data_IF_931513613466
#
_entry.id   IF_931513613466
#
_cell.length_a   1.000
_cell.length_b   1.000
_cell.length_c   1.000
_cell.angle_alpha   90.00
_cell.angle_beta   90.00
_cell.angle_gamma   90.00
#
_symmetry.space_group_name_H-M   'P 1'
#
loop_
_entity.id
_entity.type
_entity.pdbx_description
1 polymer ?
#
# COMPACT_ATOMS: atom_id res chain seq x y z
N UNK A 1 -46.14 -36.55 82.75
CA UNK A 1 -46.04 -36.82 81.59
C UNK A 1 -44.92 -36.47 80.74
N UNK A 2 -43.64 -37.04 80.45
CA UNK A 2 -42.79 -36.74 79.63
C UNK A 2 -43.38 -37.22 78.01
N UNK A 3 -43.22 -36.88 77.06
CA UNK A 3 -43.28 -37.01 75.41
C UNK A 3 -42.38 -35.96 75.17
N UNK A 4 -41.59 -36.71 74.66
CA UNK A 4 -40.09 -35.94 73.46
C UNK A 4 -40.76 -35.73 72.47
N UNK A 5 -40.10 -34.64 71.90
CA UNK A 5 -40.18 -34.89 70.40
C UNK A 5 -39.06 -33.32 69.58
N UNK A 6 -38.09 -34.67 68.75
CA UNK A 6 -36.45 -34.18 68.50
C UNK A 6 -36.81 -33.02 67.31
N UNK A 7 -36.20 -31.96 67.00
CA UNK A 7 -35.77 -31.54 65.93
C UNK A 7 -35.08 -31.93 64.73
N UNK A 8 -34.61 -31.97 63.65
CA UNK A 8 -33.94 -32.61 62.58
C UNK A 8 -32.89 -32.60 62.09
N UNK A 9 -32.58 -33.45 61.50
CA UNK A 9 -31.14 -33.69 60.84
C UNK A 9 -30.43 -32.17 59.65
N UNK A 10 -29.21 -32.29 59.66
CA UNK A 10 -28.86 -31.13 58.93
C UNK A 10 -28.14 -32.29 57.61
N UNK A 11 -28.24 -32.12 56.49
CA UNK A 11 -27.65 -32.95 55.63
C UNK A 11 -26.20 -32.68 55.26
N UNK A 12 -24.99 -33.53 55.43
CA UNK A 12 -23.85 -33.89 54.75
C UNK A 12 -23.44 -33.15 53.73
N UNK A 13 -22.73 -32.31 53.26
CA UNK A 13 -22.50 -32.03 51.98
C UNK A 13 -21.38 -32.42 51.57
N UNK A 14 -21.05 -33.08 50.61
CA UNK A 14 -19.48 -33.22 50.03
C UNK A 14 -18.76 -32.47 49.59
N UNK A 15 -17.79 -32.42 50.51
CA UNK A 15 -16.49 -31.86 49.85
C UNK A 15 -16.45 -31.41 48.27
N UNK A 16 -16.33 -30.02 48.30
CA UNK A 16 -16.16 -29.66 46.85
C UNK A 16 -14.42 -29.71 46.33
N UNK A 17 -14.27 -30.44 45.39
CA UNK A 17 -12.86 -30.47 45.01
C UNK A 17 -12.77 -29.41 44.24
N UNK A 18 -11.31 -28.63 44.18
CA UNK A 18 -11.21 -27.15 43.79
C UNK A 18 -11.30 -27.18 42.20
N UNK A 19 -12.01 -26.79 41.48
CA UNK A 19 -12.17 -26.39 40.03
C UNK A 19 -10.50 -26.46 39.10
N UNK A 20 -11.06 -27.34 38.67
CA UNK A 20 -9.76 -27.79 37.25
C UNK A 20 -9.95 -26.62 36.32
N UNK A 21 -9.25 -25.83 36.77
CA UNK A 21 -9.34 -24.92 35.55
C UNK A 21 -9.30 -25.18 34.24
N UNK A 22 -10.13 -24.60 32.88
CA UNK A 22 -9.74 -25.79 31.62
C UNK A 22 -8.90 -25.14 31.19
N UNK A 23 -7.62 -26.12 30.94
CA UNK A 23 -6.53 -25.76 29.76
C UNK A 23 -6.79 -25.13 28.99
N UNK A 24 -6.85 -23.65 28.24
CA UNK A 24 -6.92 -22.64 27.50
C UNK A 24 -5.79 -22.71 26.77
N UNK A 25 -5.54 -24.02 26.38
CA UNK A 25 -4.62 -23.84 25.43
C UNK A 25 -5.44 -24.91 23.74
N UNK A 26 -6.04 -24.35 23.29
CA UNK A 26 -6.80 -24.09 21.96
C UNK A 26 -5.94 -23.09 21.17
N UNK A 27 -4.53 -23.30 21.12
CA UNK A 27 -3.49 -23.06 20.04
C UNK A 27 -4.34 -23.83 19.04
N UNK A 28 -5.23 -22.95 18.15
CA UNK A 28 -5.92 -22.83 16.83
C UNK A 28 -4.55 -22.95 16.08
N UNK A 29 -4.52 -24.50 15.46
CA UNK A 29 -4.12 -24.23 14.26
C UNK A 29 -4.37 -23.52 12.92
N UNK A 30 -4.45 -21.99 13.06
CA UNK A 30 -4.73 -21.34 11.89
C UNK A 30 -3.62 -21.50 11.20
N UNK A 31 -3.82 -22.18 9.74
CA UNK A 31 -3.15 -22.90 8.54
C UNK A 31 -2.62 -21.19 8.03
N UNK A 32 -1.40 -21.82 7.46
CA UNK A 32 0.49 -21.05 7.31
C UNK A 32 -0.25 -19.58 6.44
N UNK A 33 -1.18 -19.44 6.01
CA UNK A 33 -1.05 -18.42 5.07
C UNK A 33 -2.42 -17.01 5.82
N UNK A 34 -1.80 -16.23 6.70
CA UNK A 34 -2.20 -15.24 7.03
C UNK A 34 -1.95 -14.09 6.23
N UNK A 35 -2.61 -12.87 6.14
CA UNK A 35 -3.11 -11.56 5.17
C UNK A 35 -1.27 -10.95 5.07
N UNK A 36 -0.39 -11.25 5.58
CA UNK A 36 0.94 -10.75 5.71
C UNK A 36 1.65 -11.72 4.95
N UNK A 37 1.23 -13.10 4.11
CA UNK A 37 1.97 -13.94 3.17
C UNK A 37 1.62 -13.54 1.82
N UNK A 38 0.45 -13.07 1.71
CA UNK A 38 -0.13 -12.47 0.39
C UNK A 38 0.38 -11.10 -0.14
N UNK A 39 0.36 -10.48 0.71
CA UNK A 39 1.32 -9.15 0.74
C UNK A 39 2.95 -9.14 0.31
N UNK A 40 3.45 -10.21 0.90
CA UNK A 40 5.05 -10.68 0.59
C UNK A 40 4.81 -10.89 -0.65
N UNK A 41 4.42 -11.87 -0.79
CA UNK A 41 4.44 -12.97 -2.49
C UNK A 41 3.53 -12.02 -3.18
N UNK A 42 2.90 -11.31 -3.09
CA UNK A 42 2.38 -10.10 -3.98
C UNK A 42 4.01 -8.93 -4.61
N UNK A 43 3.86 -8.59 -3.24
CA UNK A 43 5.43 -7.31 -3.46
C UNK A 43 6.78 -8.47 -4.30
N UNK A 44 7.17 -9.63 -3.97
CA UNK A 44 7.98 -10.15 -4.58
C UNK A 44 8.01 -10.79 -5.66
N UNK A 45 6.68 -10.82 -6.47
CA UNK A 45 5.98 -11.37 -7.50
C UNK A 45 6.18 -9.70 -8.80
N UNK A 46 5.77 -8.54 -8.61
CA UNK A 46 5.85 -7.23 -8.51
C UNK A 46 7.42 -6.55 -8.96
N UNK A 47 7.83 -7.19 -8.36
CA UNK A 47 9.56 -6.33 -7.77
C UNK A 47 10.27 -7.50 -8.83
N UNK A 48 10.09 -9.12 -8.91
CA UNK A 48 10.74 -10.03 -9.73
C UNK A 48 10.03 -9.59 -11.28
N UNK A 49 9.17 -9.64 -11.70
CA UNK A 49 8.28 -8.90 -12.66
C UNK A 49 8.97 -7.76 -13.38
N UNK A 50 9.18 -6.12 -12.79
CA UNK A 50 9.75 -5.30 -12.91
C UNK A 50 11.76 -5.84 -13.07
N UNK A 51 11.96 -6.47 -12.27
CA UNK A 51 13.80 -7.24 -12.80
C UNK A 51 13.28 -7.88 -14.17
N UNK A 52 13.11 -8.91 -14.06
CA UNK A 52 12.73 -9.59 -15.34
C UNK A 52 12.75 -8.24 -16.55
N UNK A 53 11.72 -7.43 -16.52
CA UNK A 53 11.23 -6.52 -17.89
C UNK A 53 13.16 -5.55 -17.73
N UNK A 54 13.74 -5.04 -16.66
CA UNK A 54 14.74 -4.68 -16.85
C UNK A 54 15.86 -4.98 -17.55
N UNK A 55 15.79 -6.48 -16.93
CA UNK A 55 16.90 -7.46 -17.68
C UNK A 55 16.61 -7.59 -19.22
N UNK A 56 15.48 -7.95 -19.47
CA UNK A 56 15.11 -8.13 -20.53
C UNK A 56 15.41 -6.97 -21.94
N UNK A 57 15.13 -5.85 -21.30
CA UNK A 57 15.75 -4.36 -22.00
C UNK A 57 16.96 -4.13 -22.29
N UNK A 58 17.78 -4.75 -20.78
CA UNK A 58 18.34 -4.58 -20.69
C UNK A 58 19.84 -5.11 -21.65
N UNK A 59 19.39 -6.31 -22.28
CA UNK A 59 19.94 -7.66 -23.02
C UNK A 59 20.29 -7.17 -24.90
N UNK A 60 18.92 -5.84 -24.88
CA UNK A 60 19.05 -4.80 -26.27
C UNK A 60 18.28 -3.80 -26.01
N UNK A 61 18.20 -2.43 -25.66
CA UNK A 61 18.14 -1.38 -25.50
C UNK A 61 17.33 -1.05 -26.83
N UNK A 62 17.59 -1.54 -27.65
CA UNK A 62 17.02 -0.87 -28.80
C UNK A 62 15.96 -1.73 -29.64
N UNK A 63 16.07 -2.55 -29.44
CA UNK A 63 15.07 -3.71 -30.20
C UNK A 63 14.73 -5.00 -28.54
N UNK A 64 14.24 -4.73 -27.81
CA UNK A 64 14.13 -6.26 -26.92
C UNK A 64 12.96 -7.10 -27.64
N UNK A 65 12.59 -7.81 -27.71
CA UNK A 65 11.76 -8.92 -27.83
C UNK A 65 10.50 -8.39 -28.15
N UNK A 66 9.75 -7.40 -27.01
CA UNK A 66 8.26 -6.72 -27.17
C UNK A 66 8.54 -5.23 -27.83
N UNK A 67 9.39 -5.04 -28.35
CA UNK A 67 9.65 -4.15 -29.01
C UNK A 67 8.19 -3.59 -30.19
N UNK A 68 8.26 -4.49 -31.35
CA UNK A 68 6.72 -4.59 -31.88
C UNK A 68 5.62 -4.01 -31.65
N UNK A 69 5.25 -4.41 -29.97
CA UNK A 69 4.19 -4.28 -29.36
C UNK A 69 4.28 -2.58 -28.85
N UNK A 70 5.67 -2.16 -28.36
CA UNK A 70 5.59 -0.78 -27.93
C UNK A 70 5.71 0.27 -29.19
N UNK A 71 6.25 -0.21 -30.34
CA UNK A 71 5.76 0.95 -31.78
C UNK A 71 4.42 0.60 -31.66
N UNK A 72 3.39 -0.23 -32.36
CA UNK A 72 2.23 -0.35 -32.29
C UNK A 72 1.37 0.32 -31.48
N UNK A 73 1.70 -0.07 -30.28
CA UNK A 73 0.67 1.00 -28.83
C UNK A 73 1.40 2.03 -29.08
N UNK A 74 2.84 2.57 -29.35
CA UNK A 74 2.67 4.22 -29.82
C UNK A 74 2.03 4.59 -30.82
N UNK A 75 2.03 3.90 -31.73
CA UNK A 75 1.35 4.51 -33.47
C UNK A 75 -0.19 4.53 -32.88
N UNK A 76 -0.66 3.86 -32.27
CA UNK A 76 -2.02 3.71 -31.71
C UNK A 76 -2.30 5.03 -30.62
N UNK A 77 -1.79 5.33 -30.13
CA UNK A 77 -1.44 6.57 -29.41
C UNK A 77 -1.12 8.04 -30.15
N UNK A 78 -0.47 7.90 -31.28
CA UNK A 78 -0.19 8.92 -32.70
C UNK A 78 -1.51 9.73 -33.00
N UNK A 79 -2.51 9.41 -32.68
CA UNK A 79 -4.11 10.10 -33.01
C UNK A 79 -3.77 11.52 -32.46
N UNK A 80 -5.16 12.29 -32.86
CA UNK A 80 -5.15 14.08 -32.24
C UNK A 80 -4.32 14.50 -31.22
N UNK A 81 -3.42 14.78 -30.90
CA UNK A 81 -3.21 15.42 -29.74
C UNK A 81 -3.55 17.22 -28.64
N UNK A 82 -5.05 17.02 -28.75
CA UNK A 82 -5.59 17.87 -28.59
C UNK A 82 -7.24 17.46 -27.58
N UNK A 83 -7.87 18.99 -27.34
CA UNK A 83 -8.95 18.74 -26.35
C UNK A 83 -8.96 18.00 -24.96
N UNK A 84 -9.84 17.39 -24.39
CA UNK A 84 -9.56 16.62 -23.24
C UNK A 84 -8.93 15.57 -22.74
N UNK A 85 -8.64 14.73 -23.76
CA UNK A 85 -7.35 13.82 -23.48
C UNK A 85 -6.23 14.51 -23.26
N UNK A 86 -6.13 15.73 -23.86
CA UNK A 86 -4.32 16.48 -23.82
C UNK A 86 -4.56 17.48 -22.51
N UNK A 87 -6.03 17.64 -21.93
CA UNK A 87 -5.93 18.36 -20.56
C UNK A 87 -5.89 17.14 -19.83
N UNK A 88 -6.20 15.88 -19.60
CA UNK A 88 -6.54 14.35 -18.81
C UNK A 88 -4.77 14.43 -18.76
N UNK A 89 -4.27 14.30 -19.77
CA UNK A 89 -2.63 14.07 -19.78
C UNK A 89 -1.70 14.92 -18.90
N UNK A 90 -2.09 16.52 -19.30
CA UNK A 90 -1.63 17.11 -18.53
C UNK A 90 -1.37 17.51 -17.11
N UNK A 91 -2.88 17.02 -16.66
CA UNK A 91 -3.33 16.91 -14.92
C UNK A 91 -2.41 15.54 -14.38
N UNK A 92 -2.53 14.69 -15.02
CA UNK A 92 -1.98 13.55 -14.57
C UNK A 92 -0.09 13.25 -14.52
N UNK A 93 0.70 14.07 -16.00
CA UNK A 93 1.29 14.55 -15.99
C UNK A 93 2.08 15.40 -14.33
N UNK A 94 1.21 16.09 -14.04
CA UNK A 94 1.40 17.40 -12.94
C UNK A 94 1.47 16.50 -12.17
N UNK A 95 0.27 15.77 -11.84
CA UNK A 95 0.45 14.79 -10.64
C UNK A 95 1.79 13.85 -10.34
N UNK A 96 2.50 13.48 -11.09
CA UNK A 96 2.92 12.33 -11.30
C UNK A 96 4.46 13.11 -11.26
N UNK A 97 4.84 14.49 -11.38
CA UNK A 97 5.98 15.39 -11.27
C UNK A 97 6.13 16.02 -10.43
N UNK A 98 5.62 17.44 -10.07
CA UNK A 98 5.86 17.99 -8.70
C UNK A 98 5.27 17.45 -7.65
N UNK A 99 3.69 17.28 -7.80
CA UNK A 99 2.95 17.29 -6.91
C UNK A 99 3.33 16.02 -6.06
N UNK A 100 4.09 14.64 -6.80
CA UNK A 100 4.61 13.84 -6.63
C UNK A 100 5.26 13.60 -5.77
N UNK A 101 6.39 14.46 -5.22
CA UNK A 101 7.53 14.55 -4.70
C UNK A 101 6.56 15.81 -3.72
N UNK A 102 5.63 17.37 -3.74
CA UNK A 102 5.10 17.84 -2.34
C UNK A 102 4.82 17.20 -1.67
N UNK A 103 3.67 16.64 -2.09
CA UNK A 103 2.55 15.82 -1.62
C UNK A 103 3.06 15.12 -0.58
N UNK A 104 3.91 13.85 -0.43
CA UNK A 104 4.92 13.31 0.28
C UNK A 104 5.95 13.60 1.64
N UNK A 105 6.04 14.80 1.05
CA UNK A 105 6.84 15.72 1.73
C UNK A 105 6.13 16.64 3.01
N UNK A 106 4.98 17.42 2.88
CA UNK A 106 4.02 17.79 3.06
C UNK A 106 3.49 16.65 4.24
N UNK A 107 2.73 15.20 3.58
CA UNK A 107 2.41 14.05 4.30
C UNK A 107 3.26 13.76 5.21
N UNK A 108 4.95 13.68 5.45
CA UNK A 108 5.62 13.51 6.11
C UNK A 108 5.83 14.29 7.08
N UNK A 109 5.72 15.22 6.93
CA UNK A 109 5.77 16.87 7.94
C UNK A 109 4.60 16.60 8.49
N UNK A 110 3.25 16.48 8.32
CA UNK A 110 2.24 16.23 8.84
C UNK A 110 2.36 14.98 9.64
N UNK A 111 2.63 14.06 9.70
CA UNK A 111 2.49 12.86 10.31
C UNK A 111 3.55 12.94 11.73
N UNK A 112 4.98 13.34 11.19
CA UNK A 112 5.79 13.58 12.43
C UNK A 112 5.17 14.56 13.26
N UNK A 113 4.71 15.57 12.83
CA UNK A 113 3.91 16.83 13.53
C UNK A 113 2.90 15.94 14.89
N UNK A 114 2.35 15.27 14.21
CA UNK A 114 0.93 14.24 14.96
C UNK A 114 1.88 12.96 15.47
N UNK A 115 3.27 13.06 15.74
CA UNK A 115 3.69 11.82 16.36
C UNK A 115 3.42 10.74 15.77
N UNK A 116 3.12 10.34 14.65
CA UNK A 116 2.86 9.30 13.76
C UNK A 116 4.08 8.67 13.11
N UNK A 117 4.91 8.19 14.12
CA UNK A 117 6.43 8.03 13.75
C UNK A 117 6.26 6.71 12.76
N UNK A 118 5.68 5.21 13.08
CA UNK A 118 5.68 4.54 11.91
C UNK A 118 4.98 4.85 11.01
N UNK A 119 4.05 5.38 10.64
CA UNK A 119 3.31 5.98 9.59
C UNK A 119 4.35 6.82 8.67
N UNK A 120 5.13 7.60 9.57
CA UNK A 120 6.26 8.62 9.16
C UNK A 120 7.27 7.93 8.24
N UNK A 121 7.92 6.79 8.96
CA UNK A 121 8.66 5.67 8.91
C UNK A 121 8.69 4.95 7.77
N UNK A 122 7.09 4.51 7.22
CA UNK A 122 6.64 4.00 6.08
C UNK A 122 6.59 5.03 4.99
N UNK A 123 6.20 6.16 5.09
CA UNK A 123 5.80 6.74 4.13
C UNK A 123 7.69 7.10 3.38
N UNK A 124 8.96 7.04 4.53
CA UNK A 124 9.74 7.81 3.67
C UNK A 124 10.38 6.47 3.14
N UNK A 125 10.37 5.85 3.56
CA UNK A 125 11.05 3.91 3.46
C UNK A 125 10.29 3.53 2.25
N UNK A 126 9.04 3.71 1.60
CA UNK A 126 8.35 3.63 0.79
C UNK A 126 8.82 4.80 -0.66
N UNK A 127 9.25 6.11 -0.26
CA UNK A 127 9.52 7.07 -1.39
C UNK A 127 11.03 6.70 -1.34
N UNK A 128 12.23 7.15 -0.37
CA UNK A 128 13.10 6.57 -0.71
C UNK A 128 13.87 5.53 -1.27
N UNK A 129 13.29 4.02 -0.73
CA UNK A 129 13.41 2.87 -1.92
C UNK A 129 13.50 3.26 -3.05
N UNK A 130 11.77 3.48 -3.39
CA UNK A 130 10.78 3.20 -4.80
C UNK A 130 11.63 4.09 -5.57
N UNK A 131 12.16 5.41 -5.08
CA UNK A 131 12.16 6.91 -6.03
C UNK A 131 13.91 6.78 -6.34
N UNK A 132 14.15 6.53 -5.38
CA UNK A 132 15.92 6.97 -5.31
C UNK A 132 16.38 5.67 -5.64
N UNK A 133 16.29 4.69 -4.97
CA UNK A 133 17.00 3.29 -5.28
C UNK A 133 16.93 2.33 -6.54
N UNK A 134 15.17 2.14 -6.63
CA UNK A 134 14.91 1.27 -7.57
C UNK A 134 14.61 2.34 -8.85
N UNK A 135 14.02 3.35 -9.06
CA UNK A 135 13.67 3.88 -9.96
C UNK A 135 14.43 4.97 -10.90
N UNK A 136 15.87 5.54 -10.02
CA UNK A 136 17.00 6.12 -10.64
C UNK A 136 17.82 5.32 -11.06
N UNK A 137 17.88 3.80 -10.02
CA UNK A 137 19.04 3.19 -10.32
C UNK A 137 18.61 2.13 -11.46
N UNK A 138 17.47 2.03 -11.81
CA UNK A 138 16.82 1.66 -13.09
C UNK A 138 17.57 2.01 -14.30
N UNK A 139 16.85 3.62 -14.24
CA UNK A 139 17.11 4.54 -15.00
C UNK A 139 18.36 4.51 -15.51
N UNK A 140 19.79 4.16 -14.91
CA UNK A 140 21.04 4.71 -15.14
C UNK A 140 21.59 3.00 -15.36
N UNK A 141 21.00 1.85 -15.31
CA UNK A 141 21.74 0.89 -15.55
C UNK A 141 20.85 0.48 -17.12
N UNK A 142 19.71 1.03 -17.02
CA UNK A 142 19.07 0.71 -18.42
C UNK A 142 19.47 1.38 -19.90
N UNK A 143 19.23 2.82 -19.48
CA UNK A 143 19.22 4.06 -20.18
C UNK A 143 18.61 3.64 -21.70
N UNK A 144 17.83 3.21 -21.35
CA UNK A 144 16.81 2.94 -22.65
C UNK A 144 16.57 4.45 -23.64
N UNK A 145 16.72 4.51 -25.07
CA UNK A 145 15.87 5.72 -25.77
C UNK A 145 14.60 5.77 -25.27
N UNK A 146 14.49 7.05 -25.39
CA UNK A 146 12.57 7.43 -25.36
C UNK A 146 11.62 7.71 -26.76
N UNK A 147 10.89 6.87 -26.74
CA UNK A 147 10.01 7.87 -27.83
C UNK A 147 10.54 8.79 -28.78
N UNK A 148 10.32 8.58 -30.04
CA UNK A 148 10.67 10.15 -30.89
C UNK A 148 9.46 11.27 -30.52
N UNK A 149 9.53 12.27 -30.63
CA UNK A 149 8.51 13.65 -30.36
C UNK A 149 8.06 13.90 -29.36
N UNK A 150 8.52 13.15 -27.65
CA UNK A 150 7.88 13.82 -26.49
C UNK A 150 6.98 15.11 -26.43
N UNK A 151 5.63 14.88 -25.82
CA UNK A 151 4.92 16.08 -25.95
C UNK A 151 5.15 16.88 -24.40
N UNK A 152 6.09 15.85 -24.00
CA UNK A 152 6.49 17.25 -22.62
C UNK A 152 8.17 17.30 -22.72
N UNK A 153 8.74 18.00 -21.28
CA UNK A 153 9.83 17.67 -20.89
C UNK A 153 10.48 16.37 -20.31
N UNK A 154 11.33 15.75 -21.11
CA UNK A 154 11.24 14.71 -20.16
C UNK A 154 12.85 14.52 -19.47
N UNK A 155 13.41 13.86 -18.98
CA UNK A 155 14.72 13.83 -18.49
C UNK A 155 15.39 12.72 -19.20
N UNK A 156 16.77 11.84 -18.53
CA UNK A 156 17.03 10.75 -19.16
C UNK A 156 16.69 9.77 -18.91
N UNK A 157 16.79 8.88 -20.06
CA UNK A 157 16.54 7.48 -20.09
C UNK A 157 14.93 7.03 -19.35
N UNK A 158 14.18 6.17 -20.52
CA UNK A 158 12.88 6.16 -20.97
C UNK A 158 11.99 4.79 -19.80
N UNK A 159 13.16 3.95 -19.20
CA UNK A 159 12.73 2.71 -18.29
C UNK A 159 13.34 3.07 -17.10
N UNK A 160 12.72 2.56 -16.01
CA UNK A 160 11.61 2.58 -15.89
C UNK A 160 10.65 4.20 -15.79
N UNK A 161 9.49 3.88 -16.12
CA UNK A 161 9.04 5.32 -15.86
C UNK A 161 8.27 5.54 -14.61
N UNK A 162 8.91 6.89 -14.22
CA UNK A 162 9.01 7.35 -12.98
C UNK A 162 7.37 8.01 -12.36
N UNK A 163 6.58 8.04 -13.31
CA UNK A 163 5.10 8.68 -12.99
C UNK A 163 4.04 7.38 -13.09
N UNK A 164 4.59 6.22 -13.74
CA UNK A 164 3.80 4.96 -13.27
C UNK A 164 3.99 4.12 -12.00
N UNK A 165 4.97 4.16 -11.71
CA UNK A 165 5.68 3.63 -10.51
C UNK A 165 5.52 4.97 -9.44
N UNK A 166 4.94 5.81 -9.58
CA UNK A 166 4.53 6.72 -8.14
C UNK A 166 3.36 6.37 -8.12
N UNK A 167 2.57 6.72 -9.13
CA UNK A 167 1.18 6.65 -9.22
C UNK A 167 1.00 4.84 -8.10
N UNK A 168 1.41 4.11 -8.52
CA UNK A 168 1.26 2.80 -8.26
C UNK A 168 1.82 2.71 -6.73
N UNK A 169 3.11 3.03 -6.14
CA UNK A 169 3.10 3.36 -5.19
C UNK A 169 2.44 4.45 -4.13
N UNK A 170 1.57 5.25 -4.24
CA UNK A 170 1.16 6.17 -4.03
C UNK A 170 -0.47 5.31 -3.87
N UNK A 171 -0.52 4.32 -4.35
CA UNK A 171 -1.86 3.65 -4.44
C UNK A 171 -2.06 2.51 -3.48
N UNK A 172 -0.71 2.15 -2.95
CA UNK A 172 -0.21 1.14 -1.53
C UNK A 172 -0.43 1.61 -0.78
N UNK A 173 0.17 2.69 -0.49
CA UNK A 173 0.86 3.73 0.59
C UNK A 173 -0.53 4.21 1.32
N UNK A 174 -1.49 4.52 0.55
CA UNK A 174 -2.63 5.58 0.35
C UNK A 174 -3.89 3.94 1.27
N UNK A 175 -3.74 2.98 0.61
CA UNK A 175 -4.73 1.93 0.30
C UNK A 175 -3.87 1.26 1.87
N UNK A 176 -2.87 0.83 2.74
CA UNK A 176 -1.96 1.31 3.92
C UNK A 176 -2.68 1.84 4.62
N UNK A 177 -2.24 3.39 4.57
CA UNK A 177 -2.00 4.30 5.86
C UNK A 177 -3.65 4.86 5.87
N UNK A 178 -4.20 5.14 5.31
CA UNK A 178 -5.67 6.02 4.88
C UNK A 178 -7.15 4.96 4.71
N UNK A 179 -7.29 4.11 4.24
CA UNK A 179 -8.01 3.31 3.69
C UNK A 179 -8.38 2.17 4.61
N UNK A 180 -10.00 2.70 5.45
CA UNK A 180 -10.11 1.37 6.32
C UNK A 180 -10.57 0.18 5.70
N UNK A 181 -9.56 -1.05 6.60
CA UNK A 181 -9.33 -2.67 6.57
C UNK A 181 -11.17 -3.28 5.94
N UNK A 182 -12.28 -2.27 5.95
CA UNK A 182 -13.85 -3.13 5.58
C UNK A 182 -13.55 -2.54 4.28
N UNK A 183 -12.81 -1.64 3.56
CA UNK A 183 -13.25 -0.79 2.62
C UNK A 183 -11.76 -0.90 1.49
N UNK A 184 -10.92 -1.71 1.75
CA UNK A 184 -9.67 -2.13 1.11
C UNK A 184 -10.25 -2.75 -0.32
N UNK A 185 -11.07 -3.55 -0.09
CA UNK A 185 -11.53 -4.29 -1.20
C UNK A 185 -12.07 -3.93 -2.62
N UNK A 186 -12.62 -2.44 -2.43
CA UNK A 186 -12.93 -1.75 -3.35
C UNK A 186 -12.02 -0.70 -3.68
N UNK A 187 -10.91 -0.69 -2.72
CA UNK A 187 -9.82 0.43 -2.85
C UNK A 187 -9.16 -0.10 -3.86
N UNK A 188 -8.44 -1.32 -3.93
CA UNK A 188 -7.37 -1.80 -5.31
C UNK A 188 -7.75 -1.57 -6.36
N UNK A 189 -9.19 -2.29 -6.99
CA UNK A 189 -9.89 -1.69 -8.26
C UNK A 189 -9.50 -0.45 -8.75
N UNK A 190 -9.94 0.79 -7.94
CA UNK A 190 -9.84 1.98 -8.13
C UNK A 190 -8.95 2.74 -8.31
N UNK A 191 -7.75 1.90 -7.29
CA UNK A 191 -6.55 2.29 -7.35
C UNK A 191 -5.27 1.58 -8.61
N UNK A 192 -5.50 0.82 -9.00
CA UNK A 192 -5.05 -0.26 -10.31
C UNK A 192 -5.78 0.63 -11.54
N UNK A 193 -7.64 1.63 -11.67
CA UNK A 193 -7.71 2.06 -13.04
C UNK A 193 -7.28 3.55 -12.64
N UNK A 194 -6.76 4.07 -11.64
CA UNK A 194 -5.74 5.35 -11.89
C UNK A 194 -4.28 4.82 -12.09
N UNK A 195 -3.26 4.12 -11.81
CA UNK A 195 -2.62 3.12 -12.03
C UNK A 195 -2.26 3.36 -13.77
N UNK A 196 -3.35 2.15 -14.42
CA UNK A 196 -3.37 2.33 -15.95
C UNK A 196 -3.79 3.71 -16.78
N UNK A 197 -4.65 4.72 -15.89
CA UNK A 197 -4.67 5.81 -16.66
C UNK A 197 -3.52 6.85 -16.91
N UNK A 198 -2.98 6.64 -15.35
CA UNK A 198 -1.52 7.21 -15.50
C UNK A 198 -0.43 6.42 -16.45
N UNK A 199 -0.60 5.50 -16.64
CA UNK A 199 0.38 4.69 -17.84
C UNK A 199 -0.52 4.95 -19.28
N UNK A 200 -1.44 5.11 -19.30
CA UNK A 200 -2.08 5.46 -20.91
C UNK A 200 -1.67 7.35 -20.95
N UNK A 201 -1.63 7.77 -19.84
CA UNK A 201 -1.19 9.68 -20.03
C UNK A 201 0.35 9.51 -20.12
N UNK A 202 1.20 8.57 -19.79
CA UNK A 202 2.51 8.37 -20.00
C UNK A 202 3.24 7.98 -21.79
N UNK A 203 2.25 7.19 -21.94
CA UNK A 203 1.70 6.46 -23.58
C UNK A 203 1.68 7.60 -24.59
N UNK A 204 0.35 8.29 -24.17
CA UNK A 204 -0.16 9.33 -25.04
C UNK A 204 0.74 10.76 -25.10
N UNK A 205 1.36 11.17 -24.33
CA UNK A 205 2.17 11.81 -24.22
C UNK A 205 3.60 11.72 -25.06
N UNK A 206 4.04 10.33 -25.70
CA UNK A 206 5.38 9.83 -25.75
C UNK A 206 6.47 9.91 -24.95
N UNK A 207 5.62 10.19 -23.46
CA UNK A 207 7.44 10.27 -23.02
C UNK A 207 7.87 8.76 -22.81
N UNK A 208 7.14 7.93 -22.69
CA UNK A 208 7.42 6.68 -22.27
C UNK A 208 6.92 5.19 -23.01
N UNK A 209 7.98 4.21 -23.09
CA UNK A 209 7.20 3.05 -24.19
C UNK A 209 6.22 2.27 -23.06
N UNK A 210 4.87 1.57 -23.88
CA UNK A 210 3.81 0.68 -22.79
C UNK A 210 4.83 0.02 -22.04
N UNK A 211 5.72 -0.56 -22.32
CA UNK A 211 6.99 -1.38 -21.40
C UNK A 211 7.33 -0.79 -20.39
N UNK A 212 8.06 0.13 -20.65
CA UNK A 212 8.56 1.52 -19.69
C UNK A 212 7.24 1.44 -18.34
N UNK A 213 5.90 1.41 -18.86
CA UNK A 213 4.73 1.86 -17.83
C UNK A 213 4.76 0.63 -16.75
N UNK A 214 4.55 -0.37 -17.03
CA UNK A 214 4.39 -1.62 -17.19
C UNK A 214 5.35 -2.06 -16.27
N UNK A 215 6.60 -1.62 -16.68
CA UNK A 215 7.80 -2.07 -15.75
C UNK A 215 8.03 -1.14 -14.41
N UNK A 216 7.11 0.47 -14.31
CA UNK A 216 7.28 1.24 -13.35
C UNK A 216 6.50 1.05 -12.49
N UNK A 217 5.18 0.85 -13.03
CA UNK A 217 3.89 0.32 -11.98
C UNK A 217 4.64 -0.98 -11.01
N UNK A 218 4.72 -1.87 -11.88
CA UNK A 218 5.31 -3.19 -11.24
C UNK A 218 6.43 -2.90 -10.07
N UNK A 219 7.46 -1.97 -10.39
CA UNK A 219 8.23 -1.60 -9.62
C UNK A 219 7.86 -1.19 -8.23
N UNK A 220 6.81 0.24 -8.54
CA UNK A 220 6.13 1.07 -7.37
C UNK A 220 5.34 0.26 -6.77
N UNK A 221 4.71 -1.25 -7.37
CA UNK A 221 3.63 -1.46 -6.52
C UNK A 221 4.58 -2.62 -5.20
N UNK A 222 5.60 -3.54 -6.18
CA UNK A 222 6.12 -4.17 -5.06
C UNK A 222 6.82 -3.38 -4.54
N UNK A 223 7.59 -2.34 -4.31
CA UNK A 223 8.16 -1.55 -3.12
C UNK A 223 7.61 -1.21 -2.31
N UNK A 224 6.33 -0.51 -2.67
CA UNK A 224 4.91 -0.12 -1.69
C UNK A 224 4.53 -1.31 -1.03
N UNK A 225 4.89 -2.45 -1.09
CA UNK A 225 3.52 -3.72 -0.71
C UNK A 225 5.22 -4.32 -0.05
N UNK A 226 6.02 -4.07 0.05
CA UNK A 226 7.26 -4.59 0.98
C UNK A 226 7.16 -4.10 1.70
N UNK A 227 7.48 -2.51 1.62
CA UNK A 227 7.50 -1.82 2.32
C UNK A 227 6.30 -1.58 3.83
N UNK A 228 5.17 -2.18 3.28
CA UNK A 228 3.95 -1.93 3.99
C UNK A 228 4.20 -3.39 4.61
N UNK A 229 4.91 -4.69 4.17
CA UNK A 229 5.01 -5.91 4.96
C UNK A 229 5.84 -5.62 5.62
N UNK A 230 6.77 -5.33 5.65
CA UNK A 230 8.03 -4.65 6.72
C UNK A 230 7.79 -3.87 8.11
N UNK A 231 6.62 -2.91 7.52
CA UNK A 231 5.84 -1.89 8.53
C UNK A 231 4.88 -2.28 9.61
N UNK A 232 3.85 -2.99 8.77
CA UNK A 232 2.56 -3.70 9.24
C UNK A 232 2.51 -4.03 10.80
N UNK A 233 3.92 -4.27 11.64
CA UNK A 233 3.12 -4.54 12.46
C UNK A 233 3.32 -3.41 13.25
N UNK A 234 4.39 -1.89 12.69
CA UNK A 234 4.95 -0.74 13.66
C UNK A 234 3.49 -0.04 13.90
N UNK A 235 2.55 -0.41 12.23
CA UNK A 235 1.63 0.50 11.95
C UNK A 235 0.40 0.29 12.50
N UNK A 236 0.10 -1.61 12.87
CA UNK A 236 -1.00 -1.75 13.57
C UNK A 236 -0.90 -1.64 15.28
N UNK A 237 0.50 -1.69 15.40
CA UNK A 237 1.18 -0.68 17.05
C UNK A 237 0.49 0.48 17.11
N UNK A 238 0.90 1.43 16.08
CA UNK A 238 0.29 2.93 15.95
C UNK A 238 -1.35 3.06 15.88
N UNK A 239 -1.46 2.45 15.39
CA UNK A 239 -3.16 2.40 15.14
C UNK A 239 -3.95 2.20 16.51
N UNK A 240 -3.70 1.10 17.22
CA UNK A 240 -4.47 0.48 18.74
C UNK A 240 -4.22 1.40 19.73
N UNK A 241 -2.95 2.75 19.54
CA UNK A 241 -2.66 3.38 20.56
C UNK A 241 -3.43 4.71 20.32
N UNK A 242 -3.98 4.82 19.00
CA UNK A 242 -4.72 6.55 18.84
C UNK A 242 -6.49 5.95 18.98
N UNK A 243 -6.57 5.17 18.95
CA UNK A 243 -8.02 4.03 19.74
C UNK A 243 -8.04 3.83 20.79
N UNK A 244 -6.93 3.85 21.39
CA UNK A 244 -6.91 3.88 23.23
C UNK A 244 -7.00 5.35 23.41
N UNK A 245 -6.52 6.24 23.12
CA UNK A 245 -6.72 7.60 23.64
C UNK A 245 -7.79 8.04 23.26
N UNK A 246 -8.21 8.12 21.97
CA UNK A 246 -9.95 8.61 22.03
C UNK A 246 -10.79 7.80 22.60
N UNK A 247 -10.75 6.54 23.33
CA UNK A 247 -11.77 5.95 23.96
C UNK A 247 -11.28 6.51 25.73
N UNK A 248 -10.42 6.60 25.82
CA UNK A 248 -9.72 7.08 27.42
C UNK A 248 -10.45 8.57 27.44
N UNK A 249 -10.41 9.66 26.29
CA UNK A 249 -10.83 11.16 25.80
C UNK A 249 -12.27 11.04 26.28
N UNK A 250 -12.83 9.78 25.20
CA UNK A 250 -14.07 10.36 25.67
C UNK A 250 -14.93 9.25 27.14
N UNK A 251 -14.21 8.55 27.91
CA UNK A 251 -14.40 8.50 28.71
C UNK A 251 -14.27 9.17 30.08
N UNK A 252 -13.22 10.08 29.80
CA UNK A 252 -12.82 11.54 30.44
C UNK A 252 -13.74 12.24 30.24
N UNK A 253 -14.40 12.85 29.17
CA UNK A 253 -15.31 13.49 28.91
C UNK A 253 -16.64 13.19 29.25
N UNK A 254 -16.95 11.83 29.80
CA UNK A 254 -18.25 11.36 30.24
C UNK A 254 -18.54 11.95 31.46
N UNK A 255 -19.42 13.39 31.73
CA UNK A 255 -20.08 13.65 32.84
C UNK A 255 -21.17 12.64 32.88
N UNK A 256 -21.08 13.13 34.54
CA UNK A 256 -21.88 11.73 35.80
C UNK A 256 -23.12 10.88 34.80
N UNK A 257 -23.01 9.91 35.55
CA UNK A 257 -24.06 9.12 35.80
C UNK A 257 -24.70 9.93 36.78
N UNK A 258 -26.38 10.38 35.81
CA UNK A 258 -27.48 10.83 36.39
C UNK A 258 -28.03 9.65 37.53
N UNK A 259 -27.56 10.01 38.67
CA UNK A 259 -27.88 9.56 40.08
C UNK A 259 -29.52 9.57 40.03
N UNK A 260 -30.28 7.77 40.67
CA UNK A 260 -31.18 7.57 40.68
C UNK A 260 -32.07 8.81 41.27
N UNK A 261 -33.21 8.50 40.61
CA UNK A 261 -34.39 9.19 41.31
C UNK A 261 -35.85 8.46 39.93
#
# INVERSE_FOLDING_TARGET
MNHATTPPHRPDTPDRRPDQRPDGRSRGDEAPHGPGVLVLASALLFLGAAAVLALVVRSDVADPPFQRLDDRWLAWMGGPHGGPYAALAAVLNWFGGPLGVVVPLALLAVLLVRGRRASAAFLFLVYASGNLAVIQGLKHLVDRPRPANPLVRVDHGSFPSGHAATAALFVVLIGALLVPAARRRAWWPAGTVFTLAMMWSRTWLHAHWLSDTVAGAAAGAGTGLLAWWLCRAALAREAGKHVRVLDRRGAAAGVPERAAV
#
